data_IF_265318332907
#
_entry.id   IF_265318332907
#
_cell.length_a   1.000
_cell.length_b   1.000
_cell.length_c   1.000
_cell.angle_alpha   90.00
_cell.angle_beta   90.00
_cell.angle_gamma   90.00
#
_symmetry.space_group_name_H-M   'P 1'
#
loop_
_entity.id
_entity.type
_entity.pdbx_description
1 polymer ?
#
# COMPACT_ATOMS: atom_id res chain seq x y z
N UNK A 1 -0.31 -14.87 -41.38
CA UNK A 1 -1.74 -15.11 -41.78
C UNK A 1 -2.52 -14.06 -40.83
N UNK A 2 -3.21 -13.38 -41.51
CA UNK A 2 -4.51 -12.18 -40.77
C UNK A 2 -5.54 -12.22 -41.20
N UNK A 3 -6.21 -13.02 -40.35
CA UNK A 3 -7.98 -12.48 -40.34
C UNK A 3 -8.62 -11.04 -40.37
N UNK A 4 -8.78 -10.92 -41.24
CA UNK A 4 -9.97 -9.43 -41.15
C UNK A 4 -11.38 -10.16 -40.98
N UNK A 5 -12.41 -9.54 -40.57
CA UNK A 5 -13.76 -9.54 -40.64
C UNK A 5 -14.31 -8.38 -41.08
N UNK A 6 -14.79 -8.42 -42.46
CA UNK A 6 -15.52 -7.39 -42.62
C UNK A 6 -16.69 -7.22 -42.10
N UNK A 7 -17.86 -5.99 -41.64
CA UNK A 7 -19.17 -5.60 -41.87
C UNK A 7 -19.34 -4.04 -41.87
N UNK A 8 -19.84 -4.29 -43.46
CA UNK A 8 -20.83 -3.02 -43.86
C UNK A 8 -21.98 -3.22 -43.48
N UNK A 9 -23.24 -2.30 -43.41
CA UNK A 9 -22.85 -1.30 -43.36
C UNK A 9 -24.03 -0.38 -43.95
N UNK A 10 -24.75 0.49 -43.89
CA UNK A 10 -25.66 1.22 -43.70
C UNK A 10 -25.77 2.83 -43.01
N UNK A 11 -25.54 3.69 -43.41
CA UNK A 11 -26.11 4.87 -44.51
C UNK A 11 -28.21 4.96 -44.05
N UNK A 12 -28.22 6.17 -43.65
CA UNK A 12 -27.88 7.51 -44.20
C UNK A 12 -28.95 8.62 -43.56
N UNK A 13 -28.81 10.27 -43.57
CA UNK A 13 -28.32 11.04 -45.00
C UNK A 13 -28.53 12.28 -44.26
N UNK A 14 -27.77 13.40 -44.64
CA UNK A 14 -27.59 14.88 -45.08
C UNK A 14 -28.41 16.10 -43.75
N UNK A 15 -27.61 17.27 -43.49
CA UNK A 15 -27.70 18.28 -42.84
C UNK A 15 -27.11 19.66 -43.34
N UNK A 16 -26.83 19.73 -44.33
CA UNK A 16 -26.49 21.37 -44.67
C UNK A 16 -26.11 22.57 -43.92
N UNK A 17 -25.38 22.90 -43.13
CA UNK A 17 -24.88 24.13 -43.30
C UNK A 17 -25.34 25.43 -43.69
N UNK A 18 -25.18 26.53 -43.18
CA UNK A 18 -25.55 27.78 -42.76
C UNK A 18 -24.19 28.61 -42.50
N UNK A 19 -23.99 29.52 -43.51
CA UNK A 19 -22.95 30.65 -42.86
C UNK A 19 -23.14 31.85 -42.10
N UNK A 20 -22.39 32.87 -41.81
CA UNK A 20 -22.32 34.06 -41.31
C UNK A 20 -22.95 35.08 -40.27
N UNK A 21 -22.17 35.55 -39.60
CA UNK A 21 -21.88 37.20 -38.84
C UNK A 21 -22.56 37.15 -37.23
N UNK A 22 -21.47 37.23 -36.34
CA UNK A 22 -21.05 38.42 -35.75
C UNK A 22 -21.60 38.42 -34.28
N UNK A 23 -20.56 39.55 -33.40
CA UNK A 23 -20.79 40.26 -32.18
C UNK A 23 -20.83 38.75 -31.27
N UNK A 24 -19.62 39.21 -30.47
CA UNK A 24 -19.36 38.43 -28.90
C UNK A 24 -20.71 39.55 -28.35
N UNK A 25 -21.03 38.51 -27.03
CA UNK A 25 -21.29 38.58 -25.89
C UNK A 25 -20.79 39.36 -25.08
N UNK A 26 -21.47 41.16 -24.71
CA UNK A 26 -20.81 41.52 -23.75
C UNK A 26 -20.84 41.16 -22.11
N UNK A 27 -19.82 40.16 -21.45
CA UNK A 27 -19.92 40.14 -20.17
C UNK A 27 -19.98 40.87 -19.37
N UNK A 28 -20.98 40.89 -18.66
CA UNK A 28 -21.88 41.33 -17.50
C UNK A 28 -20.82 40.82 -16.41
N UNK A 29 -20.37 41.75 -15.74
CA UNK A 29 -19.80 41.09 -14.52
C UNK A 29 -21.10 41.07 -13.22
N UNK A 30 -20.79 39.26 -13.48
CA UNK A 30 -21.38 38.75 -12.45
C UNK A 30 -20.38 39.29 -10.76
N UNK A 31 -20.96 39.66 -9.56
CA UNK A 31 -20.22 39.57 -8.58
C UNK A 31 -19.41 38.62 -8.21
N UNK A 32 -18.30 38.60 -7.59
CA UNK A 32 -17.20 37.82 -7.26
C UNK A 32 -17.90 37.58 -5.95
N UNK A 33 -18.69 36.42 -5.46
CA UNK A 33 -18.78 36.30 -3.69
C UNK A 33 -17.39 35.08 -3.62
N UNK A 34 -17.09 35.86 -2.85
CA UNK A 34 -15.81 34.90 -2.17
C UNK A 34 -15.91 33.68 -1.54
N UNK A 35 -15.89 32.82 -2.50
CA UNK A 35 -16.25 30.99 -1.83
C UNK A 35 -15.06 30.92 -1.26
N UNK A 36 -15.17 31.09 -0.12
CA UNK A 36 -14.21 30.90 0.78
C UNK A 36 -14.10 29.40 1.65
N UNK A 37 -12.71 28.89 0.75
CA UNK A 37 -12.52 27.79 0.91
C UNK A 37 -12.32 27.54 2.11
N UNK A 38 -12.57 27.32 3.34
CA UNK A 38 -12.64 26.51 4.84
C UNK A 38 -12.08 25.71 4.37
N UNK A 39 -10.12 25.92 4.64
CA UNK A 39 -9.39 24.70 4.48
C UNK A 39 -9.60 22.91 4.60
N UNK A 40 -9.87 22.43 3.87
CA UNK A 40 -9.65 21.13 3.94
C UNK A 40 -8.32 20.73 5.07
N UNK A 41 -7.71 20.30 5.94
CA UNK A 41 -6.92 20.40 6.51
C UNK A 41 -5.97 19.85 5.83
N UNK A 42 -4.80 20.04 5.06
CA UNK A 42 -3.52 19.54 4.46
C UNK A 42 -3.30 18.77 5.33
N UNK A 43 -2.96 17.44 6.02
CA UNK A 43 -2.35 17.35 7.18
C UNK A 43 -1.36 17.71 7.23
N UNK A 44 -0.43 18.49 7.90
CA UNK A 44 1.25 18.84 7.72
C UNK A 44 1.68 17.21 8.32
N UNK A 45 2.50 16.76 7.10
CA UNK A 45 3.23 15.36 7.71
C UNK A 45 4.16 15.78 8.47
N UNK A 46 3.51 15.44 10.13
CA UNK A 46 4.98 15.62 11.26
C UNK A 46 6.21 14.86 11.09
N UNK A 47 6.97 14.62 10.76
CA UNK A 47 8.26 13.79 10.83
C UNK A 47 8.22 13.42 12.00
N UNK A 48 7.53 12.08 12.68
CA UNK A 48 7.32 11.28 13.60
C UNK A 48 8.11 9.88 13.00
N UNK A 49 8.64 9.79 11.72
CA UNK A 49 9.08 8.31 11.37
C UNK A 49 10.00 7.86 12.16
N UNK A 50 10.47 8.53 13.57
CA UNK A 50 11.76 8.17 14.37
C UNK A 50 10.81 7.24 15.53
N UNK A 51 9.26 7.23 15.82
CA UNK A 51 8.73 6.91 16.98
C UNK A 51 8.84 5.20 17.27
N UNK A 52 8.93 4.78 16.05
CA UNK A 52 9.01 3.43 15.77
C UNK A 52 10.04 3.21 14.60
N UNK A 53 11.29 3.13 15.46
CA UNK A 53 12.70 2.58 15.18
C UNK A 53 12.47 1.10 15.26
N UNK A 54 12.53 0.54 13.96
CA UNK A 54 12.24 -1.05 15.00
C UNK A 54 13.34 -1.79 15.20
N UNK A 55 13.44 -3.16 15.20
CA UNK A 55 14.61 -4.07 15.79
C UNK A 55 15.43 -4.47 14.25
N UNK A 56 16.10 -3.13 14.15
CA UNK A 56 17.25 -2.95 12.84
C UNK A 56 18.54 -3.88 13.16
N UNK A 57 18.19 -4.98 13.51
CA UNK A 57 18.70 -6.42 14.01
C UNK A 57 19.27 -7.49 12.93
N UNK A 58 20.37 -7.85 12.09
CA UNK A 58 20.31 -8.83 11.67
C UNK A 58 20.68 -9.90 12.62
N UNK A 59 20.38 -10.25 13.67
CA UNK A 59 20.27 -10.60 14.50
C UNK A 59 18.73 -11.41 15.02
N UNK A 60 18.69 -12.87 15.02
CA UNK A 60 17.26 -13.44 15.83
C UNK A 60 16.92 -12.66 17.24
N UNK A 61 15.76 -12.09 17.24
CA UNK A 61 14.89 -11.26 18.18
C UNK A 61 15.22 -12.03 19.34
N UNK A 62 15.73 -11.14 20.85
CA UNK A 62 15.46 -12.05 22.01
C UNK A 62 14.32 -12.25 22.16
N UNK A 63 13.69 -13.41 23.54
CA UNK A 63 12.44 -13.67 24.51
C UNK A 63 11.94 -12.54 24.81
N UNK A 64 11.70 -10.99 24.60
CA UNK A 64 11.56 -9.77 25.11
C UNK A 64 10.37 -9.71 24.39
N UNK A 65 9.26 -8.91 25.38
CA UNK A 65 8.26 -7.77 24.88
C UNK A 65 8.44 -6.59 24.10
N UNK A 66 7.90 -6.96 23.12
CA UNK A 66 7.81 -5.50 22.01
C UNK A 66 6.66 -5.12 22.20
N UNK A 67 6.89 -3.59 22.65
CA UNK A 67 5.36 -2.22 22.58
C UNK A 67 5.65 -1.56 21.99
N UNK A 68 4.51 -1.36 21.19
CA UNK A 68 4.38 -0.55 20.07
C UNK A 68 2.96 0.59 20.78
N UNK A 69 2.96 1.28 21.52
CA UNK A 69 1.79 2.17 21.84
C UNK A 69 1.30 2.80 20.87
N UNK A 70 0.45 2.69 20.55
CA UNK A 70 -1.06 3.39 19.54
C UNK A 70 -0.37 2.87 17.99
N UNK A 71 0.53 2.21 17.89
CA UNK A 71 0.74 1.47 16.51
C UNK A 71 -0.06 1.18 15.79
N UNK A 72 -1.45 1.16 15.91
CA UNK A 72 -3.07 1.19 15.44
C UNK A 72 -3.96 2.79 15.39
N UNK A 73 -3.21 3.31 15.63
CA UNK A 73 -3.96 4.57 15.90
C UNK A 73 -4.37 5.33 14.44
N UNK A 74 -5.28 6.02 14.39
CA UNK A 74 -5.40 6.80 12.81
C UNK A 74 -4.75 7.93 13.05
N UNK A 75 -4.34 8.41 14.08
CA UNK A 75 -4.01 9.98 14.46
C UNK A 75 -2.79 9.89 14.62
N UNK A 76 -1.60 8.79 14.15
CA UNK A 76 -0.22 8.57 14.07
C UNK A 76 0.19 8.80 11.85
N UNK A 77 1.25 8.56 11.69
CA UNK A 77 1.53 8.37 10.12
C UNK A 77 2.78 7.82 10.27
N UNK A 78 3.35 7.15 9.23
CA UNK A 78 4.31 6.54 8.99
C UNK A 78 5.02 7.49 8.29
N UNK A 79 4.71 8.17 7.23
CA UNK A 79 5.59 9.01 6.59
C UNK A 79 6.33 8.24 5.20
N UNK A 80 6.86 7.06 5.14
CA UNK A 80 7.61 6.30 4.14
C UNK A 80 6.63 5.38 3.83
N UNK A 81 6.86 4.26 1.99
CA UNK A 81 6.19 3.65 1.99
C UNK A 81 6.36 2.39 2.52
N UNK A 82 7.66 1.64 2.63
CA UNK A 82 7.45 0.76 3.80
C UNK A 82 8.40 1.02 4.34
N UNK A 83 8.67 0.27 6.00
CA UNK A 83 9.05 0.37 6.93
C UNK A 83 8.91 -1.33 7.89
N UNK A 84 9.90 -1.98 8.43
CA UNK A 84 9.97 -2.86 8.85
C UNK A 84 10.35 -2.61 10.38
N UNK A 85 8.92 -3.12 11.16
CA UNK A 85 8.78 -2.57 12.53
C UNK A 85 9.40 -3.52 13.43
N UNK A 86 9.13 -4.99 13.00
CA UNK A 86 9.65 -6.57 14.19
C UNK A 86 10.01 -7.27 13.30
N UNK A 87 10.99 -7.73 12.71
CA UNK A 87 11.18 -9.07 12.63
C UNK A 87 11.31 -10.61 13.97
N UNK A 88 10.03 -11.50 13.92
CA UNK A 88 9.70 -12.04 14.58
C UNK A 88 11.01 -13.70 13.51
N UNK A 89 10.85 -15.06 15.22
CA UNK A 89 11.39 -15.62 13.91
C UNK A 89 10.38 -16.05 13.36
N UNK A 90 9.43 -16.08 13.26
CA UNK A 90 8.06 -16.63 12.56
C UNK A 90 6.76 -15.77 11.90
N UNK A 91 7.23 -14.27 11.98
CA UNK A 91 6.51 -14.09 11.23
C UNK A 91 7.34 -12.15 11.26
N UNK A 92 6.84 -11.30 10.38
CA UNK A 92 7.29 -9.69 10.39
C UNK A 92 6.39 -8.64 10.18
N UNK A 93 6.33 -7.95 11.29
CA UNK A 93 5.61 -6.62 11.42
C UNK A 93 5.92 -5.77 10.77
N UNK A 94 5.03 -5.16 10.00
CA UNK A 94 5.47 -3.84 8.66
C UNK A 94 4.72 -2.99 8.33
N UNK A 95 4.84 -1.64 8.69
CA UNK A 95 4.42 -0.50 8.43
C UNK A 95 4.03 -0.19 6.50
N UNK A 96 3.19 0.65 6.34
CA UNK A 96 2.80 0.94 4.99
C UNK A 96 2.28 2.06 4.78
N UNK A 97 2.72 3.33 4.12
CA UNK A 97 1.93 4.48 3.60
C UNK A 97 1.72 4.53 1.96
N UNK A 98 0.52 4.06 1.47
CA UNK A 98 0.58 4.19 0.08
C UNK A 98 0.02 5.75 0.04
N UNK A 99 0.50 6.61 -0.99
CA UNK A 99 -0.26 7.98 -1.46
C UNK A 99 -1.06 7.64 -1.87
N UNK A 100 -1.89 9.30 -2.33
CA UNK A 100 -3.28 8.98 -3.12
C UNK A 100 -3.15 8.39 -4.27
N UNK A 101 -4.05 8.11 -5.30
CA UNK A 101 -3.84 7.13 -6.27
C UNK A 101 -2.69 6.15 -6.34
N UNK A 102 -1.97 6.19 -5.38
CA UNK A 102 -0.85 5.52 -5.55
C UNK A 102 -1.29 3.63 -5.18
N UNK A 103 -0.22 2.71 -5.10
CA UNK A 103 -0.81 1.26 -5.00
C UNK A 103 0.33 0.23 -4.04
N UNK A 104 0.20 -0.36 -3.55
CA UNK A 104 1.67 -1.55 -2.64
C UNK A 104 1.70 -2.10 -3.66
N UNK A 105 1.07 -3.08 -4.99
CA UNK A 105 2.20 -3.45 -5.90
C UNK A 105 1.11 -5.10 -6.49
N UNK A 106 1.21 -5.28 -7.55
CA UNK A 106 0.62 -6.51 -8.12
C UNK A 106 1.65 -7.99 -7.32
N UNK A 107 1.52 -8.46 -6.27
CA UNK A 107 2.58 -9.51 -5.69
C UNK A 107 2.04 -10.65 -5.37
N UNK A 108 2.88 -11.65 -5.47
CA UNK A 108 2.83 -13.06 -5.17
C UNK A 108 3.82 -13.63 -4.54
N UNK A 109 3.64 -13.62 -2.62
CA UNK A 109 4.90 -14.48 -2.33
C UNK A 109 4.14 -15.34 -1.92
N UNK A 110 5.45 -16.39 -1.19
CA UNK A 110 5.57 -17.65 -0.27
C UNK A 110 5.05 -17.92 0.59
N UNK A 111 4.63 -16.90 1.68
CA UNK A 111 4.10 -16.38 2.68
C UNK A 111 2.53 -16.03 3.03
N UNK A 112 2.49 -16.25 4.31
CA UNK A 112 0.84 -15.75 4.71
C UNK A 112 1.11 -14.58 4.86
N UNK A 113 0.49 -13.44 4.44
CA UNK A 113 0.17 -11.99 4.68
C UNK A 113 -1.07 -11.40 5.17
N UNK A 114 -1.07 -10.70 6.88
CA UNK A 114 -2.20 -9.68 6.99
C UNK A 114 -1.95 -8.60 7.37
N UNK A 115 -3.09 -8.23 6.54
CA UNK A 115 -3.16 -6.87 6.31
C UNK A 115 -3.91 -5.93 7.12
N UNK A 116 -4.06 -5.09 7.72
CA UNK A 116 -4.79 -4.40 8.81
C UNK A 116 -4.66 -2.61 8.31
N UNK A 117 -5.39 -2.05 8.05
CA UNK A 117 -5.92 -1.15 7.55
C UNK A 117 -6.39 -0.69 8.82
N UNK A 118 -5.31 1.05 8.94
CA UNK A 118 -5.40 1.85 10.16
C UNK A 118 -5.46 3.33 9.77
N UNK A 119 -5.78 3.55 8.24
CA UNK A 119 -6.32 5.40 8.59
C UNK A 119 -6.48 5.19 6.54
N UNK A 120 -7.29 5.64 6.05
CA UNK A 120 -7.46 5.73 4.52
C UNK A 120 -8.60 5.10 4.02
N UNK A 121 -8.86 4.81 2.71
CA UNK A 121 -9.89 4.29 1.86
C UNK A 121 -8.66 3.23 1.01
N UNK A 122 -9.06 2.25 0.84
CA UNK A 122 -8.38 1.33 -0.25
C UNK A 122 -9.34 0.35 -1.25
N UNK A 123 -8.68 -0.36 -2.11
CA UNK A 123 -9.71 -1.26 -3.05
C UNK A 123 -8.32 -2.61 -2.86
N UNK A 124 -9.09 -3.64 -1.88
CA UNK A 124 -8.24 -4.82 -1.95
C UNK A 124 -8.16 -5.46 -3.56
N UNK A 125 -8.01 -6.46 -3.89
CA UNK A 125 -7.98 -7.35 -5.36
C UNK A 125 -7.04 -8.52 -4.77
N UNK A 126 -7.76 -9.97 -4.11
CA UNK A 126 -7.47 -10.76 -4.11
C UNK A 126 -7.83 -11.83 -4.90
N UNK A 127 -7.09 -12.79 -5.76
CA UNK A 127 -7.47 -14.41 -6.53
C UNK A 127 -8.24 -13.24 -7.34
N UNK A 128 -7.97 -12.06 -7.66
CA UNK A 128 -9.11 -11.30 -9.24
C UNK A 128 -10.33 -10.81 -8.12
N UNK A 129 -10.86 -10.88 -6.96
CA UNK A 129 -12.07 -10.68 -6.19
C UNK A 129 -11.79 -9.51 -5.18
N UNK A 130 -12.35 -8.40 -5.76
CA UNK A 130 -12.26 -6.85 -5.23
C UNK A 130 -13.14 -6.87 -4.25
N UNK A 131 -12.66 -6.25 -3.34
CA UNK A 131 -13.33 -5.29 -2.29
C UNK A 131 -12.57 -4.05 -1.46
N UNK A 132 -13.60 -2.87 -1.27
CA UNK A 132 -13.26 -1.78 -0.60
C UNK A 132 -12.84 -1.99 0.74
N UNK A 133 -11.73 -1.53 1.47
CA UNK A 133 -10.85 -1.63 2.64
C UNK A 133 -10.76 -0.07 2.94
N UNK A 134 -11.46 0.09 4.72
CA UNK A 134 -10.82 1.17 5.37
C UNK A 134 -10.21 0.92 6.92
N UNK A 135 -10.51 1.88 7.37
CA UNK A 135 -10.11 1.68 9.05
C UNK A 135 -10.52 0.68 9.44
N UNK A 136 -10.04 -0.11 10.14
CA UNK A 136 -10.24 -1.48 11.14
C UNK A 136 -10.60 -2.51 10.45
N UNK A 137 -10.44 -2.65 8.93
CA UNK A 137 -10.67 -3.56 8.01
C UNK A 137 -9.64 -4.17 8.10
N UNK A 138 -9.50 -6.11 8.06
CA UNK A 138 -8.82 -6.78 7.71
C UNK A 138 -8.08 -7.66 6.43
N UNK A 139 -7.80 -8.08 5.85
CA UNK A 139 -7.60 -8.54 4.82
C UNK A 139 -6.34 -9.70 4.97
N UNK A 140 -6.63 -11.18 4.35
CA UNK A 140 -5.82 -12.72 4.97
C UNK A 140 -5.69 -12.52 3.47
N UNK A 141 -4.16 -12.61 3.06
CA UNK A 141 -4.04 -13.43 2.04
C UNK A 141 -3.05 -14.36 2.11
N UNK A 142 -3.94 -15.96 2.08
CA UNK A 142 -2.77 -17.07 1.89
C UNK A 142 -1.32 -17.21 1.10
N UNK A 143 -0.39 -17.96 1.24
CA UNK A 143 0.88 -18.16 0.72
C UNK A 143 0.39 -18.48 -1.01
N UNK A 144 1.01 -17.88 -2.05
CA UNK A 144 1.00 -18.19 -3.38
C UNK A 144 -0.66 -17.70 -4.19
N UNK A 145 -0.90 -16.70 -3.19
CA UNK A 145 -2.20 -16.13 -3.56
C UNK A 145 -1.68 -14.58 -4.23
N UNK A 146 -2.20 -14.13 -5.96
CA UNK A 146 -2.05 -13.36 -6.01
C UNK A 146 -3.05 -12.09 -5.61
N UNK A 147 -2.43 -10.69 -5.31
CA UNK A 147 -2.80 -9.68 -4.55
C UNK A 147 -2.73 -7.85 -4.97
N UNK A 148 -3.30 -7.41 -4.70
CA UNK A 148 -2.98 -5.64 -4.84
C UNK A 148 -3.61 -5.26 -4.24
N UNK A 149 -3.58 -3.85 -3.82
CA UNK A 149 -3.45 -3.15 -2.87
C UNK A 149 -3.72 -1.65 -3.30
N UNK A 150 -4.65 -0.98 -3.51
CA UNK A 150 -5.04 0.42 -4.31
C UNK A 150 -5.66 1.53 -3.22
N UNK A 151 -5.24 2.82 -3.19
CA UNK A 151 -5.00 3.73 -2.62
C UNK A 151 -6.37 4.44 -3.09
N UNK A 152 -7.37 4.40 -3.47
CA UNK A 152 -9.16 4.86 -3.99
C UNK A 152 -9.49 5.75 -3.39
N UNK A 153 -8.60 6.23 -1.92
CA UNK A 153 -9.08 7.63 -1.34
C UNK A 153 -8.52 9.07 -1.54
N UNK A 154 -8.91 10.13 -0.96
CA UNK A 154 -8.73 11.27 -0.70
C UNK A 154 -7.73 11.52 0.17
N UNK A 155 -6.65 10.51 1.20
CA UNK A 155 -6.26 10.67 1.82
C UNK A 155 -4.97 9.49 1.85
N UNK A 156 -4.18 9.33 2.40
CA UNK A 156 -2.92 8.11 2.53
C UNK A 156 -3.44 7.14 2.59
N UNK A 157 -3.38 6.21 2.39
CA UNK A 157 -3.88 4.63 3.02
C UNK A 157 -2.23 3.91 4.02
N UNK A 158 -2.84 4.14 5.06
CA UNK A 158 -1.97 3.38 6.49
C UNK A 158 -2.02 2.42 6.76
N UNK A 159 -1.60 0.85 6.30
CA UNK A 159 -1.11 -0.23 6.46
C UNK A 159 -0.31 -0.64 7.10
N UNK A 160 -0.56 -1.60 8.38
CA UNK A 160 -0.10 -2.58 9.33
C UNK A 160 0.03 -3.59 8.56
N UNK A 161 1.09 -4.46 8.37
CA UNK A 161 0.94 -5.92 7.54
C UNK A 161 1.83 -6.67 8.32
N UNK A 162 1.46 -8.11 8.53
CA UNK A 162 2.05 -9.00 9.19
C UNK A 162 2.12 -10.48 8.13
N UNK A 163 3.47 -10.27 7.78
CA UNK A 163 4.24 -11.47 7.00
C UNK A 163 4.60 -12.81 7.72
N UNK A 164 4.33 -13.61 7.44
CA UNK A 164 5.06 -15.01 8.41
C UNK A 164 5.01 -16.38 7.31
N UNK A 165 6.04 -17.03 6.94
CA UNK A 165 7.58 -16.13 7.66
C UNK A 165 7.87 -14.74 7.24
N UNK A 166 9.11 -13.75 7.37
CA UNK A 166 9.34 -12.87 7.28
C UNK A 166 9.46 -12.86 5.52
N UNK A 167 9.43 -11.51 4.95
CA UNK A 167 9.60 -11.38 3.11
C UNK A 167 10.63 -9.99 3.30
N UNK A 168 10.83 -9.01 4.27
CA UNK A 168 11.51 -8.18 4.01
C UNK A 168 12.87 -8.13 4.92
N UNK A 169 14.19 -7.49 4.17
CA UNK A 169 15.52 -7.47 5.47
C UNK A 169 14.75 -6.38 6.59
N UNK A 170 15.48 -6.80 7.91
CA UNK A 170 15.10 -6.49 9.06
C UNK A 170 15.16 -4.76 9.44
N UNK A 171 15.70 -4.30 8.13
CA UNK A 171 16.42 -2.92 8.43
C UNK A 171 15.91 -1.77 7.71
N UNK A 172 15.00 -2.91 6.64
CA UNK A 172 14.18 -2.11 5.96
C UNK A 172 13.38 -0.78 6.00
N UNK A 173 13.67 0.16 5.01
CA UNK A 173 12.75 1.44 5.24
C UNK A 173 12.93 2.40 3.47
N UNK A 174 12.09 1.73 3.03
CA UNK A 174 11.53 2.62 2.03
C UNK A 174 10.57 3.86 1.81
N UNK A 175 11.40 5.07 1.14
CA UNK A 175 10.72 6.21 0.97
C UNK A 175 10.04 6.23 0.15
N UNK A 176 10.13 5.36 -0.61
CA UNK A 176 8.87 5.53 -2.12
C UNK A 176 8.87 3.73 -2.63
N UNK A 177 7.60 3.47 -3.38
CA UNK A 177 7.08 2.17 -4.32
C UNK A 177 8.74 1.90 -5.13
N UNK A 178 8.68 2.85 -6.13
CA UNK A 178 10.34 2.95 -6.85
C UNK A 178 11.05 2.47 -5.86
N UNK A 179 11.48 2.56 -4.57
CA UNK A 179 12.94 2.54 -4.61
C UNK A 179 12.97 1.19 -3.84
N UNK A 180 11.58 0.79 -3.15
CA UNK A 180 11.64 -0.68 -2.70
C UNK A 180 11.40 -1.98 -3.54
N UNK A 181 10.76 -1.27 -4.83
CA UNK A 181 10.53 -2.29 -6.33
C UNK A 181 12.42 -2.65 -6.69
N UNK A 182 12.59 -1.32 -6.48
CA UNK A 182 14.21 -1.52 -6.96
C UNK A 182 15.14 -2.42 -5.90
N UNK A 183 15.02 -2.20 -4.89
CA UNK A 183 15.95 -2.94 -3.47
C UNK A 183 15.46 -4.49 -4.01
N UNK A 184 14.17 -4.75 -3.89
CA UNK A 184 13.79 -5.93 -4.39
C UNK A 184 14.03 -6.91 -5.61
N UNK A 185 13.90 -5.58 -6.93
CA UNK A 185 14.80 -6.52 -7.99
C UNK A 185 16.39 -6.90 -8.01
N UNK A 186 17.09 -6.02 -7.22
CA UNK A 186 18.34 -6.14 -6.93
C UNK A 186 18.86 -7.60 -5.90
N UNK A 187 17.51 -7.98 -4.95
CA UNK A 187 17.79 -8.52 -3.86
C UNK A 187 18.93 -8.23 -2.82
N UNK A 188 18.33 -7.06 -2.22
CA UNK A 188 19.09 -6.14 -1.21
C UNK A 188 17.59 -5.96 -0.27
N UNK A 189 16.40 -5.91 -0.34
CA UNK A 189 15.54 -6.06 0.54
C UNK A 189 15.36 -7.79 0.68
N UNK A 190 15.95 -8.97 1.48
CA UNK A 190 15.77 -10.25 1.39
C UNK A 190 15.42 -10.49 2.93
N UNK A 191 14.62 -11.43 3.21
CA UNK A 191 14.60 -11.60 4.49
C UNK A 191 15.76 -12.36 4.94
N UNK A 192 15.45 -12.47 6.65
CA UNK A 192 17.19 -13.28 6.99
C UNK A 192 16.98 -14.55 7.04
N UNK A 193 18.05 -15.51 6.27
CA UNK A 193 17.71 -16.85 6.88
C UNK A 193 17.21 -17.34 7.98
N UNK A 194 17.40 -17.09 9.08
CA UNK A 194 16.90 -17.48 10.60
C UNK A 194 15.88 -17.45 10.86
N UNK A 195 14.72 -16.10 9.78
CA UNK A 195 13.61 -16.49 9.66
C UNK A 195 12.67 -17.01 9.31
N UNK A 196 13.46 -18.14 8.23
CA UNK A 196 12.91 -18.90 7.49
C UNK A 196 13.12 -20.35 7.88
N UNK A 197 12.93 -20.63 9.27
CA UNK A 197 13.31 -22.15 9.98
C UNK A 197 12.09 -22.41 10.37
N UNK A 198 11.70 -23.61 10.34
CA UNK A 198 11.18 -24.35 11.07
C UNK A 198 11.24 -23.97 12.48
N UNK A 199 10.20 -24.67 13.49
CA UNK A 199 9.33 -24.39 14.79
C UNK A 199 10.68 -25.61 15.13
N UNK A 200 10.37 -26.60 14.61
CA UNK A 200 11.57 -28.05 15.27
C UNK A 200 13.06 -27.66 15.01
N UNK A 201 13.77 -26.63 14.26
CA UNK A 201 14.88 -26.11 14.23
C UNK A 201 15.04 -25.78 14.95
N UNK A 202 14.32 -24.17 15.04
CA UNK A 202 14.76 -23.03 16.04
C UNK A 202 14.19 -23.98 17.79
N UNK A 203 13.85 -25.00 18.28
CA UNK A 203 13.62 -25.48 19.36
C UNK A 203 15.25 -26.45 19.35
N UNK A 204 15.41 -27.45 18.40
CA UNK A 204 16.47 -27.90 18.00
C UNK A 204 18.34 -26.97 18.45
N UNK A 205 18.07 -25.77 18.43
CA UNK A 205 19.40 -24.95 18.21
C UNK A 205 18.85 -23.92 20.09
N UNK A 206 17.48 -24.44 20.70
CA UNK A 206 17.43 -23.68 21.79
C UNK A 206 17.11 -21.95 21.74
N UNK A 207 16.55 -22.04 20.53
CA UNK A 207 16.45 -20.45 20.23
C UNK A 207 14.87 -20.64 21.02
N UNK A 208 14.24 -21.14 20.79
CA UNK A 208 12.76 -21.13 21.25
C UNK A 208 12.89 -22.62 22.16
N UNK A 209 12.36 -22.18 23.03
CA UNK A 209 12.29 -23.26 24.29
C UNK A 209 10.72 -24.00 24.47
N UNK A 210 10.42 -25.09 23.60
CA UNK A 210 9.32 -25.67 24.34
C UNK A 210 8.94 -26.26 25.74
N UNK A 211 7.28 -25.85 26.41
CA UNK A 211 7.05 -26.43 27.85
C UNK A 211 7.55 -27.77 28.31
#
# INVERSE_FOLDING_TARGET
>A
MAIAVKMNGLSRCLGKQFTQFAKAPVFRKCDTIPFRLSGIPVRSYSDRSSKYNGNMTSQPPKNEMVYMPGVMSPNRSFGVFRKVLHTGLYSQFVAMEVPVNGEIGDEIHTVDQVLIFTHGTGKAIVAGKEQEVRQNDVVIVPAGTQHQFLNIGNTPLEVVTIYSPAEHDPRTVHQTKAEGDAQEEAGEDEAPEWSQRSKSENEKIGLVKAP
#
